data_IF_500008299396
#
_entry.id   IF_500008299396
#
_cell.length_a   1.000
_cell.length_b   1.000
_cell.length_c   1.000
_cell.angle_alpha   90.00
_cell.angle_beta   90.00
_cell.angle_gamma   90.00
#
_symmetry.space_group_name_H-M   'P 1'
#
loop_
_entity.id
_entity.type
_entity.pdbx_description
1 polymer ?
#
# COMPACT_ATOMS: atom_id res chain seq x y z
N UNK A 1 -11.19 15.15 5.44
CA UNK A 1 -10.26 15.95 5.93
C UNK A 1 -8.68 15.04 4.93
N UNK A 2 -8.33 15.74 4.42
CA UNK A 2 -7.13 15.70 3.41
C UNK A 2 -5.94 15.15 4.08
N UNK A 3 -5.26 13.99 3.79
CA UNK A 3 -3.94 13.89 4.12
C UNK A 3 -3.08 14.52 3.70
N UNK A 4 -2.30 15.21 4.72
CA UNK A 4 -0.93 16.06 4.98
C UNK A 4 0.25 15.02 4.14
N UNK A 5 1.24 15.33 3.51
CA UNK A 5 2.85 14.54 3.34
C UNK A 5 2.99 13.93 4.99
N UNK A 6 2.77 14.88 5.84
CA UNK A 6 3.57 14.48 7.58
C UNK A 6 2.65 13.77 7.96
N UNK A 7 0.85 13.39 7.39
CA UNK A 7 0.31 12.71 8.30
C UNK A 7 0.36 11.59 7.73
N UNK A 8 0.45 11.31 6.42
CA UNK A 8 0.98 9.90 5.78
C UNK A 8 2.23 9.25 6.22
N UNK A 9 3.24 10.45 6.14
CA UNK A 9 4.69 10.13 7.08
C UNK A 9 4.45 8.85 8.24
N UNK A 10 3.54 9.78 9.03
CA UNK A 10 3.19 9.73 10.48
C UNK A 10 2.51 8.29 10.40
N UNK A 11 1.38 7.77 9.97
CA UNK A 11 0.99 6.51 9.45
C UNK A 11 1.77 5.88 8.80
N UNK A 12 2.80 6.21 8.12
CA UNK A 12 3.71 5.23 8.39
C UNK A 12 4.35 4.70 9.24
N UNK A 13 4.97 5.29 10.04
CA UNK A 13 5.98 5.21 11.09
C UNK A 13 5.19 4.28 12.27
N UNK A 14 3.64 4.70 12.29
CA UNK A 14 2.94 3.93 12.81
C UNK A 14 2.64 2.47 12.21
N UNK A 15 2.65 2.03 11.18
CA UNK A 15 2.73 1.04 10.85
C UNK A 15 4.06 0.64 10.64
N UNK A 16 5.46 0.67 10.65
CA UNK A 16 6.32 0.48 10.91
C UNK A 16 6.56 0.00 12.07
N UNK A 17 6.22 0.74 13.06
CA UNK A 17 6.45 0.55 14.01
C UNK A 17 5.91 -1.37 15.09
N UNK A 18 4.56 -1.61 14.12
CA UNK A 18 3.51 -2.85 14.88
C UNK A 18 3.95 -3.36 13.91
N UNK A 19 4.14 -3.78 12.55
CA UNK A 19 4.66 -4.75 11.39
C UNK A 19 5.56 -4.98 10.88
N UNK A 20 6.54 -3.78 11.19
CA UNK A 20 8.09 -4.15 10.51
C UNK A 20 8.02 -3.49 8.99
N UNK A 21 7.24 -3.09 8.79
CA UNK A 21 7.17 -2.34 7.21
C UNK A 21 6.37 -1.21 6.65
N UNK A 22 6.41 -0.55 5.56
CA UNK A 22 6.43 1.00 5.09
C UNK A 22 7.33 1.61 5.85
N UNK A 23 8.28 1.55 6.70
CA UNK A 23 9.68 1.86 7.48
C UNK A 23 10.05 2.58 5.96
N UNK A 24 10.26 4.60 6.29
CA UNK A 24 10.76 5.46 5.94
C UNK A 24 11.37 6.51 6.92
N UNK A 25 12.98 6.44 6.44
CA UNK A 25 13.53 7.43 6.93
C UNK A 25 13.39 9.16 6.47
N UNK A 26 13.72 9.99 7.35
CA UNK A 26 13.52 11.30 6.84
C UNK A 26 13.97 11.50 5.42
N UNK A 27 15.12 11.06 4.99
CA UNK A 27 15.57 11.24 3.84
C UNK A 27 14.75 10.40 2.18
N UNK A 28 14.12 9.67 2.50
CA UNK A 28 13.47 9.24 1.77
C UNK A 28 12.36 10.12 1.19
N UNK A 29 11.78 10.06 -0.21
CA UNK A 29 11.58 11.37 -0.65
C UNK A 29 9.57 11.12 -0.20
N UNK A 30 9.26 11.97 -0.29
CA UNK A 30 7.44 12.50 -0.30
C UNK A 30 6.77 11.22 -0.90
N UNK A 31 7.32 11.04 -2.77
CA UNK A 31 6.54 10.75 -3.31
C UNK A 31 6.69 8.79 -3.11
N UNK A 32 7.47 8.16 -2.37
CA UNK A 32 7.92 6.96 -2.17
C UNK A 32 6.86 6.64 -0.99
N UNK A 33 6.96 7.70 -0.23
CA UNK A 33 5.75 7.46 0.80
C UNK A 33 4.21 7.50 0.59
N UNK A 34 4.07 7.80 -0.62
CA UNK A 34 2.86 8.07 -1.06
C UNK A 34 2.48 7.19 -2.05
N UNK A 35 3.25 6.58 -2.66
CA UNK A 35 3.30 5.33 -3.76
C UNK A 35 3.11 4.04 -2.55
N UNK A 36 3.58 4.37 -2.01
CA UNK A 36 3.54 3.34 -1.03
C UNK A 36 1.95 2.77 -0.45
N UNK A 37 1.41 4.08 -0.16
CA UNK A 37 0.31 4.14 0.93
C UNK A 37 -0.59 4.36 -0.07
N UNK A 38 -0.86 4.49 -1.38
CA UNK A 38 -1.79 3.87 -2.44
C UNK A 38 -1.55 3.00 -2.79
N UNK A 39 -0.55 2.36 -2.92
CA UNK A 39 -0.47 0.79 -3.46
C UNK A 39 -1.08 0.10 -2.25
N UNK A 40 -0.71 -0.23 -0.62
CA UNK A 40 -2.14 -0.49 -0.03
C UNK A 40 -3.23 -0.29 0.13
N UNK A 41 -3.63 0.79 -0.26
CA UNK A 41 -5.12 1.18 -0.35
C UNK A 41 -5.63 0.54 -1.12
N UNK A 42 -5.19 0.07 -2.46
CA UNK A 42 -5.59 -0.76 -3.62
C UNK A 42 -6.13 -2.30 -2.63
N UNK A 43 -6.19 -2.83 -1.68
CA UNK A 43 -6.14 -4.00 -0.94
C UNK A 43 -6.73 -4.13 0.45
N UNK A 44 -7.53 -2.24 0.34
CA UNK A 44 -8.56 -2.16 1.53
C UNK A 44 -10.27 -3.24 1.33
N UNK A 45 -10.46 -3.27 0.45
CA UNK A 45 -11.54 -4.01 -0.59
C UNK A 45 -10.68 -5.49 -0.93
N UNK A 46 -9.75 -5.36 -1.25
CA UNK A 46 -9.86 -6.75 -2.28
C UNK A 46 -8.38 -7.51 -1.50
N UNK A 47 -9.05 -8.81 -1.57
CA UNK A 47 -7.54 -10.03 -0.60
C UNK A 47 -6.30 -10.18 -1.37
N UNK A 48 -5.44 -9.25 -1.50
CA UNK A 48 -4.05 -9.53 -2.39
C UNK A 48 -3.79 -11.47 -1.87
N UNK A 49 -4.18 -12.24 -1.14
CA UNK A 49 -3.77 -13.74 -1.40
C UNK A 49 -4.62 -14.11 -2.70
N UNK A 50 -5.83 -14.02 -2.63
CA UNK A 50 -6.88 -14.26 -3.48
C UNK A 50 -6.22 -13.58 -4.66
N UNK A 51 -5.91 -12.41 -5.10
CA UNK A 51 -5.46 -11.69 -5.91
C UNK A 51 -4.47 -12.23 -6.64
N UNK A 52 -3.41 -12.74 -5.99
CA UNK A 52 -2.08 -13.25 -6.35
C UNK A 52 -2.44 -14.69 -7.38
N UNK A 53 -3.49 -15.09 -7.27
CA UNK A 53 -3.52 -16.30 -8.09
C UNK A 53 -4.57 -16.53 -9.43
N UNK A 54 -4.85 -14.72 -9.52
CA UNK A 54 -5.94 -14.68 -10.64
C UNK A 54 -4.97 -13.26 -11.65
N UNK A 55 -4.15 -13.68 -12.78
CA UNK A 55 -3.18 -12.49 -13.50
C UNK A 55 -4.43 -11.69 -14.03
N UNK A 56 -5.66 -11.63 -13.87
CA UNK A 56 -6.63 -10.51 -14.17
C UNK A 56 -6.50 -9.42 -12.95
N UNK A 57 -6.87 -10.26 -11.86
CA UNK A 57 -6.94 -9.17 -10.95
C UNK A 57 -5.51 -8.61 -10.42
N UNK A 58 -4.61 -9.03 -10.58
CA UNK A 58 -3.22 -8.42 -10.34
C UNK A 58 -3.14 -7.39 -11.43
N UNK A 59 -3.04 -7.71 -12.76
CA UNK A 59 -3.40 -6.42 -13.76
C UNK A 59 -3.79 -5.32 -13.47
N UNK A 60 -5.46 -5.68 -13.06
CA UNK A 60 -7.00 -4.62 -12.64
C UNK A 60 -6.19 -3.74 -11.42
N UNK A 61 -5.46 -4.57 -10.50
CA UNK A 61 -4.83 -3.67 -9.14
C UNK A 61 -3.73 -2.72 -9.72
N UNK A 62 -2.83 -3.30 -10.99
CA UNK A 62 -1.69 -2.12 -11.37
C UNK A 62 -2.58 -0.76 -12.25
N UNK A 63 -3.49 -0.77 -12.78
CA UNK A 63 -3.99 0.01 -13.38
C UNK A 63 -4.79 1.02 -12.43
N UNK A 64 -5.65 0.05 -11.23
CA UNK A 64 -6.33 0.91 -10.42
C UNK A 64 -5.29 1.96 -9.58
N UNK A 65 -4.02 1.16 -9.24
CA UNK A 65 -2.92 2.03 -8.75
C UNK A 65 -1.87 2.85 -9.59
N UNK A 66 -1.56 3.02 -10.66
CA UNK A 66 -0.78 3.83 -11.39
C UNK A 66 -1.98 4.76 -12.13
N UNK A 67 -3.54 4.78 -12.08
CA UNK A 67 -4.41 5.67 -12.05
C UNK A 67 -4.74 6.40 -10.51
N UNK A 68 -4.69 5.97 -9.42
CA UNK A 68 -4.60 6.16 -8.43
C UNK A 68 -3.43 7.63 -8.03
N UNK A 69 -2.20 6.98 -8.22
CA UNK A 69 -0.89 7.57 -8.13
C UNK A 69 -0.79 8.90 -8.81
N UNK A 70 -1.06 9.02 -10.40
CA UNK A 70 -0.71 10.11 -11.32
C UNK A 70 -1.66 11.05 -10.85
N UNK A 71 -3.11 10.67 -10.36
CA UNK A 71 -3.99 11.87 -9.59
C UNK A 71 -3.55 12.45 -8.64
N UNK A 72 -3.07 11.54 -7.93
CA UNK A 72 -2.33 12.19 -6.32
C UNK A 72 -1.37 13.24 -6.99
N UNK A 73 -0.15 12.37 -7.52
CA UNK A 73 0.33 13.58 -8.25
C UNK A 73 0.41 14.89 -8.96
N UNK A 74 -1.06 14.43 -9.83
CA UNK A 74 -1.46 15.99 -10.23
C UNK A 74 -2.67 16.67 -9.02
N UNK A 75 -2.23 16.57 -8.03
CA UNK A 75 -3.45 17.00 -7.02
C UNK A 75 -4.88 17.13 -7.05
N UNK A 76 -5.07 15.80 -8.18
CA UNK A 76 -6.71 15.47 -8.14
C UNK A 76 -6.89 14.69 -7.25
N UNK A 77 -6.68 14.03 -6.57
CA UNK A 77 -6.60 12.85 -5.93
C UNK A 77 -6.27 12.75 -4.23
N UNK A 78 -6.53 12.72 -3.21
CA UNK A 78 -6.73 12.64 -2.03
C UNK A 78 -6.69 11.89 -1.20
N UNK A 79 -5.86 11.23 -0.89
CA UNK A 79 -5.21 9.93 -0.20
C UNK A 79 -6.18 10.35 1.22
N UNK A 80 -7.13 9.11 1.58
CA UNK A 80 -7.44 9.29 2.43
C UNK A 80 -7.77 8.11 3.34
N UNK A 81 -6.90 8.19 4.46
CA UNK A 81 -6.05 6.92 5.56
C UNK A 81 -7.19 6.44 6.41
N UNK A 82 -8.50 5.12 5.87
CA UNK A 82 -8.78 4.51 7.03
C UNK A 82 -7.58 3.52 8.06
N UNK A 83 -7.55 3.76 8.98
CA UNK A 83 -6.14 3.06 9.49
C UNK A 83 -6.99 1.39 9.96
N UNK A 84 -8.09 1.54 10.28
CA UNK A 84 -8.18 0.36 10.22
C UNK A 84 -8.51 -0.84 9.18
N UNK A 85 -8.66 -0.25 8.13
CA UNK A 85 -9.09 -1.14 6.28
C UNK A 85 -7.10 -0.68 6.19
N UNK A 86 -6.02 0.32 6.38
CA UNK A 86 -4.86 0.16 6.73
C UNK A 86 -3.88 -1.27 6.94
N UNK A 87 -4.55 -1.19 8.39
CA UNK A 87 -3.77 -2.40 9.18
C UNK A 87 -4.27 -3.64 8.45
N UNK A 88 -5.23 -4.14 8.14
CA UNK A 88 -5.95 -5.28 7.15
C UNK A 88 -5.05 -5.51 6.35
N UNK A 89 -4.97 -4.59 5.09
CA UNK A 89 -4.41 -4.67 4.14
C UNK A 89 -3.12 -4.87 4.21
N UNK A 90 -2.19 -4.06 5.01
CA UNK A 90 -0.90 -4.47 5.28
C UNK A 90 -0.65 -5.76 5.81
N UNK A 91 -1.30 -6.63 6.92
CA UNK A 91 -1.65 -7.64 7.03
C UNK A 91 -1.67 -8.84 6.06
N UNK A 92 -2.27 -8.70 5.41
CA UNK A 92 -2.65 -9.64 4.77
C UNK A 92 -1.78 -9.26 3.29
N UNK A 93 -0.95 -8.49 2.84
CA UNK A 93 0.35 -8.71 2.25
C UNK A 93 1.70 -8.68 2.66
N UNK A 94 1.54 -9.10 3.55
CA UNK A 94 2.49 -9.47 4.64
C UNK A 94 2.15 -11.30 4.45
N UNK A 95 1.14 -11.48 5.00
CA UNK A 95 0.58 -12.95 5.12
C UNK A 95 0.69 -13.72 3.21
N UNK A 96 0.91 -12.64 2.15
CA UNK A 96 1.06 -12.71 0.93
C UNK A 96 2.41 -13.03 0.71
N UNK A 97 3.34 -12.07 1.29
CA UNK A 97 4.56 -11.96 1.46
C UNK A 97 5.71 -13.31 1.35
N UNK A 98 5.18 -13.80 2.96
CA UNK A 98 5.22 -14.91 3.17
C UNK A 98 5.00 -16.21 2.65
N UNK A 99 4.32 -16.08 2.01
CA UNK A 99 3.64 -17.40 1.09
C UNK A 99 4.51 -17.97 -0.56
N UNK A 100 4.52 -16.44 -0.62
CA UNK A 100 5.12 -16.13 -1.80
C UNK A 100 7.04 -16.92 -1.55
N UNK A 101 7.50 -16.19 -0.29
CA UNK A 101 9.04 -16.40 0.34
C UNK A 101 9.22 -17.84 0.53
N UNK A 102 8.27 -18.72 0.52
CA UNK A 102 7.82 -20.25 1.21
C UNK A 102 8.03 -20.87 -0.07
N UNK A 103 7.49 -20.49 -1.26
CA UNK A 103 7.86 -21.51 -2.65
C UNK A 103 9.01 -21.97 -2.81
N UNK A 104 9.35 -22.90 -3.30
CA UNK A 104 10.37 -23.12 -3.58
C UNK A 104 10.60 -22.32 -5.49
N UNK A 105 11.66 -21.66 -5.76
CA UNK A 105 11.82 -21.15 -6.71
C UNK A 105 12.21 -22.53 -7.82
N UNK A 106 11.25 -22.62 -8.81
CA UNK A 106 11.33 -24.01 -9.61
C UNK A 106 12.82 -23.21 -10.84
#
# INVERSE_FOLDING_TARGET
>A
MSSSVAELRRVASEICSEYGTLCFDKRDPDKLVLFSLTWVENFYYVDPVACAKNPECVNTIFEMHSTVLRLALEGKYTVNINKRLLKRAVKRLLELSERLRARPRL
#
